data_IF_079585308403
#
_entry.id   IF_079585308403
#
_cell.length_a   1.000
_cell.length_b   1.000
_cell.length_c   1.000
_cell.angle_alpha   90.00
_cell.angle_beta   90.00
_cell.angle_gamma   90.00
#
_symmetry.space_group_name_H-M   'P 1'
#
loop_
_entity.id
_entity.type
_entity.pdbx_description
1 polymer ?
#
# COMPACT_ATOMS: atom_id res chain seq x y z
N UNK A 1 -6.74 -9.54 -3.26
CA UNK A 1 -8.45 -9.30 -3.92
C UNK A 1 -8.85 -10.60 -3.04
N UNK A 2 -9.94 -10.83 -2.52
CA UNK A 2 -10.54 -11.92 -2.42
C UNK A 2 -12.37 -11.82 -2.86
N UNK A 3 -12.76 -13.11 -2.77
CA UNK A 3 -13.81 -13.38 -3.16
C UNK A 3 -14.84 -14.18 -2.49
N UNK A 4 -16.00 -14.29 -1.73
CA UNK A 4 -16.40 -15.50 -1.02
C UNK A 4 -17.48 -15.80 -1.69
N UNK A 5 -17.16 -17.04 -2.32
CA UNK A 5 -18.15 -18.11 -3.00
C UNK A 5 -17.99 -19.44 -2.53
N UNK A 6 -18.84 -20.42 -2.75
CA UNK A 6 -18.60 -21.91 -2.52
C UNK A 6 -18.86 -22.41 -0.78
N UNK A 7 -19.34 -20.93 0.38
CA UNK A 7 -18.95 -21.07 1.51
C UNK A 7 -18.00 -20.59 2.06
N UNK A 8 -16.90 -20.36 1.11
CA UNK A 8 -15.41 -19.84 1.72
C UNK A 8 -14.99 -18.70 0.79
N UNK A 9 -13.70 -18.09 1.80
CA UNK A 9 -13.24 -16.62 1.19
C UNK A 9 -12.14 -17.33 0.08
N UNK A 10 -11.96 -17.36 -0.82
CA UNK A 10 -10.56 -17.53 -1.77
C UNK A 10 -10.03 -15.88 -2.12
N UNK A 11 -8.43 -16.43 -1.54
CA UNK A 11 -7.74 -15.34 -2.22
C UNK A 11 -7.18 -14.79 -3.71
N UNK A 12 -7.34 -14.21 -4.63
CA UNK A 12 -6.80 -14.24 -6.30
C UNK A 12 -5.76 -14.30 -6.07
N UNK A 13 -5.25 -14.30 -6.95
CA UNK A 13 -3.72 -14.14 -7.12
C UNK A 13 -3.99 -13.30 -8.57
N UNK A 14 -2.85 -12.31 -9.00
CA UNK A 14 -3.03 -12.06 -9.89
C UNK A 14 -1.64 -12.52 -10.89
N UNK A 15 -2.22 -11.89 -12.26
CA UNK A 15 -1.18 -12.42 -13.52
C UNK A 15 0.37 -12.99 -13.60
N UNK A 16 0.90 -12.46 -11.97
CA UNK A 16 2.16 -13.20 -11.99
C UNK A 16 2.05 -14.30 -10.65
N UNK A 17 1.29 -14.71 -10.19
CA UNK A 17 0.96 -15.97 -9.49
C UNK A 17 0.75 -15.43 -8.39
N UNK A 18 0.93 -14.02 -7.60
CA UNK A 18 1.16 -13.68 -6.33
C UNK A 18 -0.16 -12.66 -5.94
N UNK A 19 -0.45 -13.59 -4.25
CA UNK A 19 -1.89 -13.38 -3.44
C UNK A 19 -1.62 -11.73 -3.28
N UNK A 20 -0.72 -11.02 -3.32
CA UNK A 20 -1.10 -9.30 -3.44
C UNK A 20 -0.24 -9.08 -4.62
N UNK A 21 -0.86 -7.21 -4.73
CA UNK A 21 -0.71 -6.63 -5.68
C UNK A 21 0.02 -5.55 -5.22
N UNK A 22 1.19 -4.90 -5.37
CA UNK A 22 1.56 -3.77 -5.43
C UNK A 22 0.86 -2.54 -5.71
N UNK A 23 0.57 -1.83 -4.23
CA UNK A 23 0.09 -0.45 -4.83
C UNK A 23 1.03 0.98 -5.49
N UNK A 24 1.15 0.04 -6.93
CA UNK A 24 1.92 1.43 -7.59
C UNK A 24 1.49 1.54 -8.43
N UNK A 25 1.77 2.33 -9.32
CA UNK A 25 1.07 3.44 -10.70
C UNK A 25 2.10 4.33 -11.19
N UNK A 26 2.80 3.01 -12.36
CA UNK A 26 3.40 4.37 -13.19
C UNK A 26 2.93 4.74 -14.54
N UNK A 27 3.43 5.77 -14.72
CA UNK A 27 3.14 6.67 -16.17
C UNK A 27 4.64 6.54 -16.71
N UNK A 28 4.03 6.29 -18.41
CA UNK A 28 5.05 6.31 -19.34
C UNK A 28 4.67 6.46 -20.55
N UNK A 29 5.41 7.16 -21.69
CA UNK A 29 5.34 7.90 -23.22
C UNK A 29 4.56 7.18 -23.83
N UNK A 30 3.50 5.80 -23.28
CA UNK A 30 3.22 4.79 -24.16
C UNK A 30 1.25 4.42 -23.07
N UNK A 31 1.60 4.07 -21.76
CA UNK A 31 0.36 3.21 -21.09
C UNK A 31 0.78 3.80 -19.52
N UNK A 32 0.25 3.01 -18.82
CA UNK A 32 -0.28 3.47 -17.67
C UNK A 32 0.44 2.26 -17.31
N UNK A 33 1.28 1.85 -16.22
CA UNK A 33 1.11 0.47 -15.40
C UNK A 33 1.03 0.29 -14.37
N UNK A 34 0.99 -0.89 -13.69
CA UNK A 34 -0.21 -1.03 -12.37
C UNK A 34 0.69 -2.31 -11.65
N UNK A 35 0.62 -2.19 -10.47
CA UNK A 35 1.19 -3.59 -9.49
C UNK A 35 2.64 -3.93 -9.76
N UNK A 36 2.85 -4.97 -10.20
CA UNK A 36 3.42 -5.58 -10.72
C UNK A 36 4.84 -4.71 -11.19
N UNK A 37 4.12 -4.77 -12.55
CA UNK A 37 4.94 -3.72 -13.92
C UNK A 37 5.15 -2.16 -13.60
N UNK A 38 4.40 -2.05 -12.80
CA UNK A 38 4.91 -0.47 -12.26
C UNK A 38 6.49 -0.75 -11.28
N UNK A 39 5.79 -1.42 -10.19
CA UNK A 39 7.05 -1.61 -8.96
C UNK A 39 8.42 -2.04 -9.96
N UNK A 40 8.46 -2.85 -10.62
CA UNK A 40 9.67 -3.05 -11.72
C UNK A 40 10.67 -2.53 -12.34
N UNK A 41 9.65 -1.04 -12.38
CA UNK A 41 10.53 -0.46 -12.89
C UNK A 41 10.61 0.91 -12.44
N UNK A 42 10.12 0.88 -11.52
CA UNK A 42 10.57 2.11 -10.46
C UNK A 42 12.18 2.45 -10.43
N UNK A 43 12.97 1.65 -10.65
CA UNK A 43 14.49 2.55 -10.41
C UNK A 43 14.71 3.04 -12.02
N UNK A 44 14.10 2.48 -13.10
CA UNK A 44 14.37 3.51 -14.31
C UNK A 44 13.36 4.68 -14.37
N UNK A 45 12.57 4.64 -13.75
CA UNK A 45 11.37 5.38 -14.22
C UNK A 45 11.16 6.36 -12.86
N UNK A 46 11.92 6.42 -11.39
CA UNK A 46 11.07 6.82 -10.31
C UNK A 46 10.36 8.22 -10.07
N UNK A 47 10.17 9.03 -10.91
CA UNK A 47 9.89 10.65 -11.09
C UNK A 47 8.25 10.36 -11.52
N UNK A 48 7.61 9.25 -12.11
CA UNK A 48 7.03 8.97 -12.70
C UNK A 48 6.01 7.77 -12.46
N UNK A 49 6.79 7.20 -11.16
CA UNK A 49 6.26 6.01 -10.49
C UNK A 49 5.68 5.99 -9.12
N UNK A 50 4.35 6.45 -9.10
CA UNK A 50 3.59 6.69 -7.86
C UNK A 50 3.43 5.25 -6.87
N UNK A 51 3.50 5.78 -5.50
CA UNK A 51 3.10 4.86 -4.88
C UNK A 51 2.56 5.68 -2.97
N UNK A 52 1.80 5.29 -2.00
CA UNK A 52 1.85 5.67 -0.95
C UNK A 52 0.58 6.90 -1.24
N UNK A 53 -0.12 6.57 -2.42
CA UNK A 53 -1.53 7.30 -2.58
C UNK A 53 -2.54 7.30 -1.21
N UNK A 54 -2.44 6.10 -0.48
CA UNK A 54 -3.11 6.27 0.34
C UNK A 54 -3.18 7.00 1.48
N UNK A 55 -1.75 7.85 1.56
CA UNK A 55 -0.99 8.41 2.45
C UNK A 55 -1.58 10.06 2.20
N UNK A 56 -2.11 10.36 1.25
CA UNK A 56 -2.05 11.69 0.33
C UNK A 56 -3.68 11.79 0.74
N UNK A 57 -4.85 10.64 0.19
CA UNK A 57 -5.50 10.52 -0.15
C UNK A 57 -6.68 11.35 1.26
N UNK A 58 -8.02 11.85 0.77
CA UNK A 58 -8.76 13.07 2.06
C UNK A 58 -8.25 13.86 2.64
N UNK A 59 -6.37 14.26 2.61
CA UNK A 59 -5.69 14.98 3.18
C UNK A 59 -5.64 16.44 2.31
N UNK A 60 -5.27 17.65 3.34
CA UNK A 60 -4.94 18.98 2.80
C UNK A 60 -3.26 18.75 2.26
N UNK A 61 -2.80 19.38 1.67
CA UNK A 61 -1.24 19.60 1.24
C UNK A 61 -0.92 19.97 1.85
N UNK A 62 -1.35 20.95 2.78
CA UNK A 62 -0.58 21.65 4.03
C UNK A 62 0.01 21.34 5.31
N UNK A 63 -0.77 19.52 5.33
CA UNK A 63 -0.84 19.28 6.50
C UNK A 63 0.97 18.70 6.57
N UNK A 64 1.57 19.07 8.22
CA UNK A 64 2.50 18.55 8.10
C UNK A 64 3.30 17.15 7.59
N UNK A 65 2.20 16.31 8.18
CA UNK A 65 2.19 14.75 7.43
C UNK A 65 2.36 14.76 6.29
N UNK A 66 1.75 15.43 5.17
CA UNK A 66 1.92 15.06 4.10
C UNK A 66 3.36 16.41 3.47
N UNK A 67 3.52 17.49 4.11
CA UNK A 67 4.39 17.99 4.15
C UNK A 67 5.97 17.35 4.35
N UNK A 68 6.24 16.22 5.40
CA UNK A 68 6.96 15.59 5.77
C UNK A 68 7.25 14.47 4.64
N UNK A 69 6.15 13.75 3.97
CA UNK A 69 6.16 12.64 3.26
C UNK A 69 6.56 13.11 1.83
N UNK A 70 6.10 14.35 1.16
CA UNK A 70 6.54 14.76 -0.04
C UNK A 70 7.56 14.81 -0.40
N UNK A 71 9.02 14.97 0.80
CA UNK A 71 10.54 15.62 1.10
C UNK A 71 11.04 14.14 0.48
N UNK A 72 9.96 13.14 0.71
CA UNK A 72 10.83 11.68 0.74
C UNK A 72 10.59 10.96 -0.50
N UNK A 73 9.20 11.25 -1.32
CA UNK A 73 9.17 10.92 -2.35
C UNK A 73 10.02 11.44 -3.58
N UNK A 74 10.39 10.42 -4.68
CA UNK A 74 11.20 10.77 -5.96
C UNK A 74 10.28 11.61 -6.97
N UNK A 75 9.08 11.33 -6.66
CA UNK A 75 7.63 11.72 -7.70
C UNK A 75 7.22 13.15 -7.21
N UNK A 76 6.98 14.30 -7.91
CA UNK A 76 6.34 15.17 -7.61
C UNK A 76 5.04 15.73 -6.90
N UNK A 77 5.15 16.27 -6.43
CA UNK A 77 2.91 16.43 -5.41
C UNK A 77 2.91 18.00 -5.06
N UNK A 78 1.85 18.64 -5.77
CA UNK A 78 1.32 19.93 -6.31
C UNK A 78 -0.06 20.09 -4.92
N UNK A 79 0.17 21.23 -4.65
CA UNK A 79 -0.73 21.88 -4.40
C UNK A 79 -1.99 22.39 -5.34
N UNK A 80 -3.29 21.96 -5.43
CA UNK A 80 -3.95 22.71 -6.36
C UNK A 80 -5.71 22.67 -5.07
N UNK A 81 -6.25 23.73 -5.77
CA UNK A 81 -7.01 24.39 -4.60
C UNK A 81 -7.06 23.58 -2.98
N UNK A 82 -5.88 23.94 -2.60
CA UNK A 82 -5.82 23.09 -1.49
C UNK A 82 -5.33 21.57 -0.99
N UNK A 83 -5.70 21.14 -2.04
CA UNK A 83 -5.27 19.34 -1.71
C UNK A 83 -4.23 19.19 -2.47
N UNK A 84 -3.40 18.11 -2.17
CA UNK A 84 -2.52 17.32 -2.67
C UNK A 84 -2.47 16.88 -4.46
N UNK A 85 -1.89 16.99 -4.97
CA UNK A 85 -2.13 15.89 -6.55
C UNK A 85 -1.29 15.62 -6.62
N UNK A 86 -1.07 14.61 -7.54
CA UNK A 86 0.55 13.95 -7.77
C UNK A 86 0.98 14.22 -9.39
N UNK A 87 1.80 15.03 -9.96
CA UNK A 87 2.29 15.39 -11.16
C UNK A 87 3.48 14.42 -11.64
N UNK A 88 3.25 14.00 -13.13
CA UNK A 88 4.06 13.17 -13.44
C UNK A 88 4.24 13.11 -14.57
N UNK A 89 5.05 13.15 -15.58
CA UNK A 89 4.93 13.09 -17.02
C UNK A 89 4.42 12.10 -18.28
N UNK A 90 3.56 12.09 -18.82
CA UNK A 90 2.82 11.03 -19.34
C UNK A 90 2.11 11.38 -20.68
N UNK A 91 2.64 10.61 -21.52
CA UNK A 91 2.02 10.53 -23.56
C UNK A 91 3.10 11.88 -23.45
N UNK A 92 4.66 12.25 -22.89
CA UNK A 92 4.93 13.41 -23.59
C UNK A 92 4.07 14.99 -22.51
N UNK A 93 3.36 14.48 -22.03
CA UNK A 93 2.83 15.97 -21.35
C UNK A 93 2.66 15.59 -19.49
N UNK A 94 2.39 16.73 -19.08
CA UNK A 94 2.94 17.11 -17.89
C UNK A 94 1.59 16.91 -17.49
N UNK A 95 1.08 16.01 -16.16
CA UNK A 95 -0.29 15.82 -15.49
C UNK A 95 -0.73 15.46 -14.46
N UNK A 96 -1.48 15.96 -13.53
CA UNK A 96 -2.01 16.11 -12.59
C UNK A 96 -2.88 15.20 -12.15
N UNK A 97 -2.67 14.51 -11.12
CA UNK A 97 -3.63 13.32 -10.59
C UNK A 97 -4.08 13.65 -9.11
N UNK A 98 -5.35 13.45 -8.75
CA UNK A 98 -5.83 13.36 -7.30
C UNK A 98 -5.26 12.18 -6.86
N UNK A 99 -5.29 11.77 -5.58
CA UNK A 99 -4.94 10.62 -4.97
C UNK A 99 -6.00 9.69 -4.51
N UNK A 100 -7.04 9.91 -4.76
CA UNK A 100 -8.37 8.87 -5.07
C UNK A 100 -7.99 8.81 -6.82
N UNK A 101 -7.81 9.04 -8.07
CA UNK A 101 -7.47 8.45 -9.38
C UNK A 101 -6.40 7.65 -9.13
N UNK A 102 -5.42 7.96 -8.22
CA UNK A 102 -4.59 6.98 -8.47
C UNK A 102 -4.77 5.94 -7.85
N UNK A 103 -5.46 5.86 -6.81
CA UNK A 103 -6.14 4.23 -6.00
C UNK A 103 -6.92 3.94 -6.81
N UNK A 104 -8.23 5.09 -7.75
CA UNK A 104 -8.70 3.84 -8.57
C UNK A 104 -8.37 3.09 -9.48
N UNK A 105 -7.36 3.77 -10.46
CA UNK A 105 -6.15 2.76 -11.02
C UNK A 105 -5.93 1.44 -9.93
N UNK A 106 -5.48 1.42 -9.14
CA UNK A 106 -4.92 0.32 -8.26
C UNK A 106 -6.20 -0.33 -7.83
N UNK A 107 -7.58 0.26 -7.80
CA UNK A 107 -8.87 -0.60 -7.92
C UNK A 107 -9.07 -1.13 -8.94
N UNK A 108 -9.26 -0.94 -10.18
CA UNK A 108 -9.36 -1.46 -11.26
C UNK A 108 -8.40 -2.63 -11.59
N UNK A 109 -7.25 -2.12 -11.49
CA UNK A 109 -6.05 -3.04 -11.08
C UNK A 109 -7.02 -4.62 -10.31
N UNK A 110 -7.35 -4.24 -9.47
CA UNK A 110 -7.79 -5.19 -8.05
C UNK A 110 -9.21 -6.22 -9.02
N UNK A 111 -9.68 -5.08 -9.61
CA UNK A 111 -11.01 -5.41 -10.33
C UNK A 111 -11.21 -6.76 -11.67
N UNK A 112 -9.68 -5.90 -11.79
CA UNK A 112 -9.88 -6.84 -13.52
C UNK A 112 -8.98 -8.33 -13.02
N UNK A 113 -8.40 -8.48 -11.69
CA UNK A 113 -7.58 -9.54 -11.34
C UNK A 113 -8.60 -10.26 -10.89
N UNK A 114 -10.03 -10.24 -9.96
CA UNK A 114 -10.94 -10.56 -9.54
C UNK A 114 -12.11 -11.10 -10.91
N UNK A 115 -12.35 -10.60 -12.00
CA UNK A 115 -13.21 -10.39 -13.08
C UNK A 115 -12.08 -11.77 -14.27
N UNK A 116 -10.95 -11.97 -14.15
CA UNK A 116 -10.03 -12.46 -14.85
C UNK A 116 -10.30 -13.92 -14.28
N UNK A 117 -10.58 -14.31 -12.93
CA UNK A 117 -10.22 -14.91 -12.16
C UNK A 117 -11.67 -15.64 -12.08
N UNK A 118 -12.73 -15.12 -12.15
CA UNK A 118 -13.89 -15.14 -12.06
C UNK A 118 -15.01 -15.69 -13.37
N UNK A 119 -14.26 -14.98 -14.53
CA UNK A 119 -14.86 -15.24 -15.65
C UNK A 119 -15.78 -14.29 -16.46
N UNK A 120 -16.27 -13.19 -15.29
CA UNK A 120 -17.25 -12.32 -15.24
C UNK A 120 -17.35 -10.88 -14.64
N UNK A 121 -18.18 -9.92 -14.82
CA UNK A 121 -17.99 -8.52 -14.29
C UNK A 121 -17.77 -8.72 -13.10
N UNK A 122 -16.92 -7.51 -12.21
CA UNK A 122 -17.36 -7.59 -10.92
C UNK A 122 -17.75 -6.24 -11.06
N UNK A 123 -18.84 -6.07 -10.09
CA UNK A 123 -19.55 -4.71 -10.00
C UNK A 123 -19.57 -3.93 -8.49
N UNK A 124 -19.53 -5.31 -7.95
CA UNK A 124 -19.84 -4.76 -6.13
C UNK A 124 -18.83 -5.11 -5.51
N UNK A 125 -17.70 -4.14 -4.49
CA UNK A 125 -17.28 -4.49 -3.86
C UNK A 125 -17.55 -3.51 -1.92
N UNK A 126 -16.62 -4.51 -1.03
CA UNK A 126 -16.48 -3.99 -0.02
C UNK A 126 -14.85 -3.45 0.54
N UNK A 127 -14.49 -2.20 0.09
CA UNK A 127 -13.22 -1.67 0.62
C UNK A 127 -12.96 -1.50 1.82
N UNK A 128 -11.25 -1.80 2.24
CA UNK A 128 -10.86 -0.97 3.64
C UNK A 128 -10.39 -0.30 4.07
N UNK A 129 -10.75 0.17 4.98
CA UNK A 129 -9.55 1.46 5.15
C UNK A 129 -9.11 1.07 6.39
N UNK A 130 -7.95 1.97 6.87
CA UNK A 130 -7.89 2.07 8.24
C UNK A 130 -8.59 2.83 9.40
N UNK A 131 -8.71 2.07 10.45
CA UNK A 131 -9.60 2.39 11.65
C UNK A 131 -9.61 3.75 12.05
N UNK A 132 -7.75 4.41 11.94
CA UNK A 132 -8.22 6.02 12.12
C UNK A 132 -8.30 6.89 10.80
N UNK A 133 -9.10 6.23 9.67
CA UNK A 133 -9.61 6.92 8.90
C UNK A 133 -11.00 8.13 9.05
N UNK A 134 -10.74 9.24 8.65
CA UNK A 134 -11.59 10.36 9.06
C UNK A 134 -12.84 9.89 8.01
N UNK A 135 -13.53 11.00 8.24
CA UNK A 135 -14.54 10.64 6.86
C UNK A 135 -14.09 11.47 5.45
N UNK A 136 -13.80 12.47 5.50
CA UNK A 136 -13.09 13.19 4.10
C UNK A 136 -12.20 11.70 3.19
N UNK A 137 -10.80 11.25 4.27
CA UNK A 137 -9.94 9.89 3.92
C UNK A 137 -11.29 8.95 3.62
N UNK A 138 -12.46 8.48 4.10
CA UNK A 138 -13.28 6.96 4.06
C UNK A 138 -13.98 7.80 2.39
N UNK A 139 -14.68 8.76 2.45
CA UNK A 139 -15.29 9.50 1.77
C UNK A 139 -14.49 9.58 0.31
N UNK A 140 -13.58 9.84 0.15
CA UNK A 140 -12.49 9.90 -0.67
C UNK A 140 -11.92 8.31 -1.80
N UNK A 141 -11.67 7.16 -0.18
CA UNK A 141 -11.78 6.04 -0.78
C UNK A 141 -12.81 5.62 -1.35
N UNK A 142 -13.86 6.00 -1.18
CA UNK A 142 -15.24 5.44 -1.58
C UNK A 142 -15.48 6.24 -3.31
N UNK A 143 -14.94 7.31 -3.35
CA UNK A 143 -14.77 7.86 -4.55
C UNK A 143 -14.08 7.12 -5.50
N UNK A 144 -13.09 6.77 -4.91
CA UNK A 144 -11.37 5.99 -5.75
C UNK A 144 -12.11 4.72 -6.61
N UNK A 145 -13.16 3.94 -5.22
CA UNK A 145 -14.10 3.06 -5.88
C UNK A 145 -15.00 3.17 -7.13
N UNK A 146 -16.10 4.25 -6.61
CA UNK A 146 -16.97 4.76 -7.64
C UNK A 146 -16.19 5.12 -9.30
N UNK A 147 -14.99 5.99 -9.52
CA UNK A 147 -14.28 5.98 -10.36
C UNK A 147 -13.61 4.69 -11.12
N UNK A 148 -13.66 3.59 -10.35
CA UNK A 148 -13.00 2.35 -10.72
C UNK A 148 -14.32 1.37 -11.28
N UNK A 149 -15.70 2.35 -11.62
CA UNK A 149 -16.94 1.44 -11.73
C UNK A 149 -16.72 0.07 -11.22
N UNK A 150 -16.94 0.65 -9.56
CA UNK A 150 -17.01 -0.09 -8.66
C UNK A 150 -18.63 0.19 -7.38
N UNK A 151 -19.43 -0.29 -7.38
CA UNK A 151 -20.18 0.27 -6.70
C UNK A 151 -19.70 -0.33 -4.78
N UNK A 152 -19.47 0.55 -4.55
CA UNK A 152 -18.84 0.68 -3.04
C UNK A 152 -19.95 0.22 -1.52
N UNK A 153 -20.15 -0.66 -1.47
CA UNK A 153 -21.34 -1.25 -0.85
C UNK A 153 -21.07 -0.74 0.37
N UNK A 154 -19.45 -1.15 1.01
CA UNK A 154 -19.54 -0.55 2.24
C UNK A 154 -17.83 -0.03 2.09
N UNK A 155 -17.20 0.95 3.33
CA UNK A 155 -15.46 1.48 3.68
C UNK A 155 -15.98 0.75 5.09
N UNK A 156 -15.53 -0.41 5.11
CA UNK A 156 -15.07 -1.40 6.81
C UNK A 156 -13.33 -1.11 6.94
N UNK A 157 -13.19 -1.33 8.51
CA UNK A 157 -12.19 -1.00 9.10
C UNK A 157 -11.54 -2.02 8.85
N UNK A 158 -10.12 -1.94 8.45
CA UNK A 158 -8.82 -3.37 8.34
C UNK A 158 -9.04 -3.93 9.34
N UNK A 159 -8.99 -3.79 10.78
CA UNK A 159 -9.53 -4.33 12.12
C UNK A 159 -10.43 -4.85 12.19
N UNK A 160 -11.75 -4.43 11.73
CA UNK A 160 -13.25 -5.30 11.65
C UNK A 160 -12.88 -6.03 10.50
N UNK A 161 -12.60 -6.05 9.45
CA UNK A 161 -12.23 -7.25 8.69
C UNK A 161 -11.78 -7.97 9.11
N UNK A 162 -10.24 -7.95 9.58
CA UNK A 162 -9.75 -8.92 9.93
C UNK A 162 -10.32 -9.94 11.45
N UNK A 163 -10.75 -8.90 12.42
CA UNK A 163 -11.94 -9.91 13.22
C UNK A 163 -13.12 -10.85 12.34
N UNK A 164 -13.49 -9.85 11.48
CA UNK A 164 -14.14 -11.35 10.98
C UNK A 164 -13.95 -12.63 10.33
N UNK A 165 -12.94 -11.95 9.81
CA UNK A 165 -11.99 -13.39 9.19
C UNK A 165 -11.50 -14.33 10.31
N UNK A 166 -10.63 -13.84 11.72
CA UNK A 166 -10.81 -14.60 12.50
C UNK A 166 -12.07 -15.42 12.93
N UNK A 167 -13.14 -14.54 13.30
CA UNK A 167 -14.16 -15.03 13.62
C UNK A 167 -15.05 -16.30 12.89
N UNK A 168 -14.85 -16.05 11.54
CA UNK A 168 -15.30 -17.04 10.55
C UNK A 168 -14.80 -18.26 10.95
N UNK A 169 -13.53 -18.21 10.99
CA UNK A 169 -12.57 -19.74 10.95
C UNK A 169 -12.69 -19.94 12.33
N UNK A 170 -13.06 -19.43 13.50
CA UNK A 170 -13.05 -19.75 14.61
C UNK A 170 -14.60 -19.61 14.68
N UNK A 171 -15.49 -20.75 15.52
CA UNK A 171 -17.31 -20.34 15.35
C UNK A 171 -17.31 -19.97 16.99
N UNK A 172 -16.42 -18.64 17.39
CA UNK A 172 -16.37 -17.78 18.32
C UNK A 172 -17.95 -17.05 18.68
N UNK A 173 -19.08 -17.59 18.93
CA UNK A 173 -20.00 -17.23 18.98
C UNK A 173 -20.93 -18.78 19.43
N UNK A 174 -20.67 -19.86 19.31
CA UNK A 174 -21.80 -20.68 20.26
C UNK A 174 -21.84 -20.90 21.15
N UNK A 175 -21.60 -19.69 22.55
CA UNK A 175 -21.41 -19.76 23.87
C UNK A 175 -21.85 -18.50 24.22
N UNK A 176 -21.85 -17.33 23.81
CA UNK A 176 -22.58 -16.09 24.18
C UNK A 176 -21.78 -15.29 25.19
N UNK A 177 -20.41 -15.39 25.05
CA UNK A 177 -19.47 -15.19 26.01
C UNK A 177 -19.27 -13.90 25.00
N UNK A 178 -18.89 -12.82 25.59
CA UNK A 178 -17.98 -11.60 24.84
C UNK A 178 -17.11 -11.91 25.10
N UNK A 179 -16.04 -11.91 23.91
CA UNK A 179 -14.85 -11.43 23.92
C UNK A 179 -13.77 -10.96 22.97
N UNK A 180 -13.04 -9.67 24.10
CA UNK A 180 -11.93 -8.80 24.04
C UNK A 180 -10.54 -9.97 23.16
N UNK A 181 -10.79 -8.94 21.91
CA UNK A 181 -9.94 -9.26 20.90
C UNK A 181 -9.04 -8.16 20.52
N UNK A 182 -7.68 -8.39 20.16
CA UNK A 182 -6.66 -7.33 19.87
C UNK A 182 -6.24 -7.68 18.29
N UNK A 183 -6.40 -6.79 17.61
CA UNK A 183 -5.60 -6.99 16.50
C UNK A 183 -4.50 -5.53 16.47
N UNK A 184 -3.57 -6.62 16.22
CA UNK A 184 -2.11 -5.42 15.83
C UNK A 184 -1.93 -5.76 14.28
N UNK A 185 -2.20 -4.84 13.51
CA UNK A 185 -2.06 -4.70 12.05
C UNK A 185 -0.52 -3.68 11.94
N UNK A 186 0.58 -4.41 11.81
CA UNK A 186 1.96 -3.76 10.97
C UNK A 186 1.89 -3.47 9.62
N UNK A 187 1.74 -2.70 8.89
CA UNK A 187 1.88 -3.06 7.49
C UNK A 187 2.80 -2.38 6.68
N UNK A 188 2.68 -2.06 5.50
CA UNK A 188 3.96 -1.50 5.09
C UNK A 188 4.42 -0.32 5.31
N UNK A 189 3.33 0.65 5.83
CA UNK A 189 3.81 2.28 5.74
C UNK A 189 3.04 2.76 7.25
N UNK A 190 1.81 1.67 7.85
CA UNK A 190 0.81 1.81 9.04
C UNK A 190 1.03 1.13 9.62
N UNK A 191 1.16 1.30 11.46
CA UNK A 191 0.85 0.43 11.95
C UNK A 191 -0.34 0.90 12.74
N UNK A 192 -1.32 -0.30 13.38
CA UNK A 192 -2.56 -0.26 13.62
C UNK A 192 -2.52 -1.11 14.91
N UNK A 193 -3.43 -0.65 16.09
CA UNK A 193 -3.83 -1.93 16.88
C UNK A 193 -5.50 -1.74 17.29
N UNK A 194 -6.26 -2.32 17.11
CA UNK A 194 -7.61 -2.67 17.67
C UNK A 194 -7.89 -2.98 18.51
N UNK A 195 -8.33 -2.67 19.64
CA UNK A 195 -9.10 -3.87 20.73
C UNK A 195 -10.82 -4.16 20.24
N UNK A 196 -11.06 -5.06 20.08
CA UNK A 196 -12.61 -5.12 19.51
C UNK A 196 -13.40 -6.23 20.67
N UNK A 197 -14.54 -5.97 21.22
CA UNK A 197 -15.27 -6.85 21.70
C UNK A 197 -16.05 -7.98 20.50
N UNK A 198 -16.53 -9.04 20.59
CA UNK A 198 -17.32 -9.90 20.00
C UNK A 198 -18.08 -10.73 20.60
N UNK A 199 -19.61 -10.46 20.47
CA UNK A 199 -20.12 -11.28 20.74
C UNK A 199 -21.41 -11.82 20.20
N UNK A 200 -22.35 -12.80 19.73
CA UNK A 200 -23.28 -13.01 19.32
C UNK A 200 -22.90 -12.46 17.43
N UNK A 201 -21.48 -12.51 16.97
CA UNK A 201 -21.58 -12.69 15.57
C UNK A 201 -21.57 -10.66 15.36
N UNK A 202 -21.55 -10.00 16.57
CA UNK A 202 -21.56 -8.61 16.81
C UNK A 202 -20.54 -8.19 16.97
N UNK A 203 -19.35 -7.17 16.22
CA UNK A 203 -18.12 -6.70 16.46
C UNK A 203 -18.06 -5.36 16.95
N UNK A 204 -17.53 -4.96 17.90
CA UNK A 204 -17.28 -3.27 18.14
C UNK A 204 -16.57 -3.41 18.66
N UNK A 205 -15.53 -2.23 17.97
CA UNK A 205 -14.42 -1.45 18.41
C UNK A 205 -14.52 -1.18 19.35
N UNK A 206 -13.94 -1.28 20.52
CA UNK A 206 -13.50 -0.58 21.66
C UNK A 206 -12.76 0.79 22.18
N UNK A 207 -11.20 0.34 21.16
CA UNK A 207 -10.04 1.41 21.07
C UNK A 207 -9.55 0.98 19.69
N UNK A 208 -9.22 2.21 19.55
CA UNK A 208 -8.09 2.21 18.53
C UNK A 208 -6.53 2.85 18.86
N UNK A 209 -5.67 2.52 18.67
CA UNK A 209 -4.40 3.64 18.51
C UNK A 209 -3.51 2.70 17.51
N UNK A 210 -2.21 3.73 17.47
CA UNK A 210 -1.53 3.38 16.07
C UNK A 210 -0.63 4.66 15.73
N UNK A 211 0.42 4.27 14.88
CA UNK A 211 1.03 5.33 13.68
C UNK A 211 0.95 5.34 12.42
N UNK A 212 0.34 6.42 11.86
CA UNK A 212 0.33 6.29 10.45
C UNK A 212 1.58 6.76 9.56
N UNK A 213 2.42 6.46 10.31
CA UNK A 213 4.06 6.84 9.61
C UNK A 213 4.95 5.76 9.74
N UNK A 214 4.82 4.73 10.77
CA UNK A 214 5.42 3.05 10.81
C UNK A 214 4.73 2.37 10.16
N UNK A 215 6.15 1.27 9.41
CA UNK A 215 5.48 0.04 8.94
C UNK A 215 7.10 -0.39 7.71
N UNK A 216 6.43 -1.47 7.75
CA UNK A 216 7.60 -2.09 6.92
C UNK A 216 9.23 -1.11 6.02
N UNK A 217 8.57 0.00 5.84
CA UNK A 217 9.41 0.70 4.98
C UNK A 217 10.51 1.50 5.63
N UNK A 218 9.81 1.67 7.00
CA UNK A 218 10.69 1.95 7.94
C UNK A 218 12.09 1.41 8.65
N UNK A 219 11.94 0.07 8.40
CA UNK A 219 12.81 -1.19 8.78
C UNK A 219 13.58 -1.12 7.25
N UNK A 220 12.54 -0.78 6.38
CA UNK A 220 13.88 -0.80 4.45
C UNK A 220 14.72 0.33 4.87
N UNK A 221 14.30 1.59 5.17
CA UNK A 221 14.95 2.57 5.73
C UNK A 221 16.32 2.59 6.16
N UNK A 222 15.77 2.19 7.61
CA UNK A 222 17.25 1.40 8.76
C UNK A 222 18.16 1.28 7.86
N UNK A 223 17.81 -0.32 6.55
CA UNK A 223 18.80 -1.22 6.10
C UNK A 223 19.68 -0.26 5.22
N UNK A 224 18.68 0.34 4.11
CA UNK A 224 19.25 1.30 3.25
C UNK A 224 20.11 2.49 4.10
N UNK A 225 20.02 3.00 4.85
CA UNK A 225 20.51 3.92 5.80
C UNK A 225 22.01 2.93 6.13
N UNK A 226 22.06 2.03 6.69
CA UNK A 226 23.28 1.18 7.01
C UNK A 226 24.04 1.06 6.23
N UNK A 227 24.00 0.38 4.41
CA UNK A 227 24.27 -0.28 3.78
C UNK A 227 25.02 1.43 3.04
N UNK A 228 24.43 2.26 2.94
CA UNK A 228 25.07 3.41 2.58
C UNK A 228 25.49 3.85 2.84
N UNK A 229 26.39 4.15 4.56
CA UNK A 229 27.10 4.34 5.12
C UNK A 229 28.04 3.75 4.98
N UNK A 230 28.07 1.92 5.08
CA UNK A 230 28.66 1.16 4.71
C UNK A 230 29.88 1.53 3.56
N UNK A 231 28.43 1.61 2.13
CA UNK A 231 28.96 1.82 0.67
C UNK A 231 30.28 2.89 0.42
N UNK A 232 29.93 3.99 1.34
CA UNK A 232 30.55 5.41 1.35
C UNK A 232 31.57 5.00 2.02
N UNK A 233 31.61 3.97 3.30
CA UNK A 233 33.08 3.77 4.35
C UNK A 233 33.66 2.69 3.18
N UNK A 234 33.90 1.85 2.77
CA UNK A 234 34.12 1.07 1.95
C UNK A 234 34.73 1.69 0.57
N UNK A 235 33.88 2.31 -0.18
CA UNK A 235 34.20 2.80 -1.71
C UNK A 235 34.72 4.12 -1.65
N UNK A 236 34.50 4.99 -0.79
CA UNK A 236 34.34 6.26 -0.50
C UNK A 236 33.19 7.00 -1.34
N UNK A 237 32.38 6.37 -2.17
CA UNK A 237 31.84 7.40 -2.81
C UNK A 237 30.14 7.46 -2.23
N UNK A 238 29.06 8.53 -2.29
CA UNK A 238 27.98 8.76 -1.74
C UNK A 238 26.75 8.37 -2.38
N UNK A 239 26.30 7.03 -2.31
CA UNK A 239 25.34 6.43 -2.89
C UNK A 239 23.90 7.47 -2.78
N UNK A 240 23.75 8.01 -1.92
CA UNK A 240 22.57 9.09 -1.71
C UNK A 240 22.30 9.89 -3.17
N UNK A 241 23.62 10.64 -3.41
CA UNK A 241 23.17 11.33 -5.17
C UNK A 241 22.79 10.61 -6.14
N UNK A 242 22.71 9.12 -6.27
CA UNK A 242 22.07 8.67 -7.40
C UNK A 242 20.78 8.17 -6.65
N UNK A 243 19.42 8.87 -7.85
CA UNK A 243 18.19 8.20 -7.20
C UNK A 243 18.44 6.60 -7.69
N UNK A 244 19.06 6.04 -8.78
CA UNK A 244 18.50 4.86 -9.23
C UNK A 244 19.62 3.79 -8.45
N UNK A 245 20.79 3.79 -7.95
CA UNK A 245 21.55 3.19 -6.79
C UNK A 245 20.28 3.26 -5.39
N UNK A 246 20.35 4.20 -5.48
CA UNK A 246 19.18 4.61 -4.02
C UNK A 246 17.93 3.35 -4.29
N UNK A 247 17.60 3.47 -5.06
CA UNK A 247 16.14 2.59 -5.34
C UNK A 247 16.73 1.28 -5.43
N UNK A 248 17.68 0.76 -6.07
CA UNK A 248 18.36 -0.80 -6.25
C UNK A 248 18.56 -1.39 -5.17
N UNK A 249 19.24 -0.16 -4.50
CA UNK A 249 19.90 -0.78 -2.76
C UNK A 249 18.41 -0.96 -2.12
N UNK A 250 17.43 -0.12 -1.95
CA UNK A 250 16.44 -0.20 -1.14
C UNK A 250 15.95 -1.56 -1.88
N UNK A 251 15.54 -1.86 -2.82
CA UNK A 251 14.61 -2.95 -3.21
C UNK A 251 15.24 -4.42 -2.83
N UNK A 252 16.79 -4.23 -2.85
CA UNK A 252 17.62 -5.18 -2.63
C UNK A 252 17.23 -5.45 -1.07
N UNK A 253 17.28 -4.51 0.03
CA UNK A 253 17.07 -4.56 1.37
C UNK A 253 15.75 -4.55 1.81
N UNK A 254 14.67 -4.67 0.82
CA UNK A 254 13.24 -5.09 1.28
C UNK A 254 13.41 -6.82 1.23
N UNK A 255 14.43 -6.96 0.26
CA UNK A 255 14.45 -8.53 -0.31
C UNK A 255 14.84 -8.99 0.95
N UNK A 256 16.20 -9.04 1.77
CA UNK A 256 17.02 -9.12 2.70
C UNK A 256 15.86 -8.78 3.91
N UNK A 257 15.44 -8.37 4.00
CA UNK A 257 14.46 -8.01 5.67
C UNK A 257 13.61 -9.39 5.03
N UNK A 258 12.82 -9.30 4.47
CA UNK A 258 12.19 -10.92 3.85
C UNK A 258 12.63 -12.13 4.27
N UNK A 259 13.74 -11.97 3.84
CA UNK A 259 14.65 -13.17 4.06
C UNK A 259 15.23 -13.65 6.11
N UNK A 260 15.46 -12.30 6.40
CA UNK A 260 15.83 -12.33 7.67
C UNK A 260 14.36 -12.39 8.40
N UNK A 261 13.17 -12.49 8.19
CA UNK A 261 12.18 -13.07 8.93
C UNK A 261 12.12 -14.29 9.47
N UNK A 262 12.48 -15.51 8.32
CA UNK A 262 12.72 -16.99 8.59
C UNK A 262 14.15 -17.27 8.95
N UNK A 263 15.37 -16.14 8.41
CA UNK A 263 16.68 -16.90 8.52
C UNK A 263 17.43 -15.67 9.29
N UNK A 264 18.53 -16.05 9.93
CA UNK A 264 19.17 -15.30 10.44
C UNK A 264 20.95 -14.74 10.38
N UNK A 265 20.22 -14.72 9.13
CA UNK A 265 21.25 -14.22 7.76
C UNK A 265 20.75 -13.92 6.56
N UNK A 266 21.37 -12.39 5.78
CA UNK A 266 20.61 -12.89 4.40
C UNK A 266 21.93 -12.13 3.66
N UNK A 267 22.15 -12.29 2.29
CA UNK A 267 22.91 -11.72 1.28
C UNK A 267 22.48 -10.33 0.58
N UNK A 268 23.12 -9.46 0.50
CA UNK A 268 22.66 -8.20 -1.10
C UNK A 268 24.20 -7.99 -1.79
N UNK A 269 23.40 -8.79 -3.12
CA UNK A 269 24.39 -8.89 -4.19
C UNK A 269 23.80 -7.63 -5.07
N UNK A 270 24.16 -6.70 -5.64
CA UNK A 270 24.08 -5.90 -6.46
C UNK A 270 25.17 -4.99 -7.35
N UNK A 271 25.25 -6.27 -8.39
CA UNK A 271 25.88 -5.78 -9.58
C UNK A 271 25.95 -4.04 -9.87
N UNK A 272 27.06 -3.32 -10.35
CA UNK A 272 26.95 -1.62 -10.98
C UNK A 272 26.12 -0.93 -10.41
N UNK A 273 26.07 -0.94 -9.12
CA UNK A 273 25.30 -0.50 -8.01
C UNK A 273 25.29 0.99 -8.45
N UNK A 274 26.47 1.71 -8.65
CA UNK A 274 26.90 3.00 -8.42
C UNK A 274 28.17 3.52 -9.31
N UNK A 275 27.75 4.51 -10.52
CA UNK A 275 29.06 4.30 -11.44
C UNK A 275 29.20 3.56 -12.36
N UNK A 276 28.14 2.95 -13.01
CA UNK A 276 28.53 1.96 -14.20
C UNK A 276 27.86 0.37 -13.97
#
# INVERSE_FOLDING_TARGET
>A
VGVFQHGKVEIIANDQGNRTTPSYVAFTDTERLIGDAAKNQVAMNPSNTVFDAKRLIGRKFKEPSVQADTKRWPFAVVAEGGKPKVRVEYKGESKTFNPEEISSMVLTKMKETAEAYLGSPVRDAVITVPACFNDSQRQATKDAGTIAGINVQRIINEPTAAAIAYGLDKKAGSGGEERNVLIFDLGGGTFDVSILSIADGVFKVKATAGDTHLGGKDFDNRLVNHFAQEFQRKYKKDLSTNKRALQRLRTACERAKRTLSSSTQASIEIDSLFEG
#
